data_IF_534583829298
#
_entry.id   IF_534583829298
#
_cell.length_a   1.000
_cell.length_b   1.000
_cell.length_c   1.000
_cell.angle_alpha   90.00
_cell.angle_beta   90.00
_cell.angle_gamma   90.00
#
_symmetry.space_group_name_H-M   'P 1'
#
loop_
_entity.id
_entity.type
_entity.pdbx_description
1 polymer ?
#
# COMPACT_ATOMS: atom_id res chain seq x y z
N UNK A 1 19.94 -17.45 -1.86
CA UNK A 1 18.99 -16.33 -2.97
C UNK A 1 19.14 -15.22 -2.02
N UNK A 2 19.20 -14.00 -3.13
CA UNK A 2 18.84 -12.57 -2.19
C UNK A 2 17.41 -12.21 -2.10
N UNK A 3 17.25 -11.36 -1.38
CA UNK A 3 15.82 -11.05 -1.13
C UNK A 3 15.35 -10.30 -2.39
N UNK A 4 15.60 -10.09 -3.37
CA UNK A 4 15.33 -8.86 -4.75
C UNK A 4 15.07 -10.37 -5.35
N UNK A 5 15.79 -11.11 -5.69
CA UNK A 5 15.62 -12.51 -6.62
C UNK A 5 14.34 -13.37 -6.00
N UNK A 6 14.49 -13.22 -4.85
CA UNK A 6 12.91 -14.38 -4.02
C UNK A 6 12.18 -13.34 -4.49
N UNK A 7 11.87 -11.77 -4.30
CA UNK A 7 10.19 -11.61 -4.23
C UNK A 7 9.86 -11.72 -5.82
N UNK A 8 10.81 -11.50 -6.87
CA UNK A 8 10.52 -11.60 -8.30
C UNK A 8 10.15 -12.59 -8.67
N UNK A 9 10.54 -13.93 -8.16
CA UNK A 9 10.50 -15.47 -8.14
C UNK A 9 9.02 -15.99 -7.86
N UNK A 10 8.88 -14.97 -6.45
CA UNK A 10 7.31 -14.96 -5.71
C UNK A 10 6.05 -14.12 -6.96
N UNK A 11 6.70 -12.90 -7.11
CA UNK A 11 5.98 -12.56 -8.20
C UNK A 11 5.39 -13.15 -9.72
N UNK A 12 6.67 -13.55 -9.76
CA UNK A 12 6.67 -15.12 -11.58
C UNK A 12 6.13 -15.97 -11.33
N UNK A 13 5.68 -16.74 -10.02
CA UNK A 13 5.18 -17.93 -9.93
C UNK A 13 5.99 -19.15 -9.78
N UNK A 14 7.57 -18.44 -10.15
CA UNK A 14 8.58 -19.41 -9.89
C UNK A 14 9.23 -19.78 -8.79
N UNK A 15 8.51 -20.79 -8.16
CA UNK A 15 8.96 -21.62 -7.17
C UNK A 15 9.72 -20.80 -6.34
N UNK A 16 9.47 -19.27 -5.40
CA UNK A 16 10.86 -19.26 -4.47
C UNK A 16 10.78 -20.45 -3.05
N UNK A 17 12.37 -20.06 -3.12
CA UNK A 17 13.01 -21.18 -1.83
C UNK A 17 11.79 -20.66 -0.71
N UNK A 18 11.58 -19.45 -0.61
CA UNK A 18 10.47 -19.60 0.67
C UNK A 18 9.45 -18.36 0.56
N UNK A 19 8.69 -18.00 1.41
CA UNK A 19 7.86 -17.13 1.16
C UNK A 19 8.63 -15.64 1.71
N UNK A 20 8.00 -14.65 0.80
CA UNK A 20 9.04 -13.16 1.21
C UNK A 20 8.35 -12.52 2.64
N UNK A 21 9.50 -11.84 3.54
CA UNK A 21 8.25 -11.39 3.94
C UNK A 21 8.41 -9.81 4.22
N UNK A 22 7.49 -9.41 4.75
CA UNK A 22 7.34 -7.65 4.75
C UNK A 22 6.58 -7.26 5.88
N UNK A 23 7.61 -6.16 6.71
CA UNK A 23 6.06 -6.07 7.88
C UNK A 23 5.76 -4.72 8.11
N UNK A 24 4.60 -4.94 8.40
CA UNK A 24 3.68 -3.70 8.10
C UNK A 24 3.59 -2.74 9.62
N UNK A 25 4.86 -2.18 10.03
CA UNK A 25 5.39 -2.09 11.45
C UNK A 25 4.33 -0.39 11.27
N UNK A 26 3.52 0.15 12.33
CA UNK A 26 3.60 1.12 12.49
C UNK A 26 4.19 2.34 13.66
N UNK A 27 3.95 3.07 13.77
CA UNK A 27 4.77 3.90 14.49
C UNK A 27 4.42 3.88 15.77
N UNK A 28 2.86 3.81 16.02
CA UNK A 28 1.81 3.10 17.28
C UNK A 28 3.33 1.66 17.77
N UNK A 29 3.39 0.80 17.36
CA UNK A 29 4.15 -0.36 18.06
C UNK A 29 5.71 -0.07 17.87
N UNK A 30 6.43 0.93 17.29
CA UNK A 30 7.83 1.41 17.39
C UNK A 30 7.13 2.02 18.80
N UNK A 31 6.66 3.00 19.20
CA UNK A 31 6.52 3.55 20.41
C UNK A 31 6.29 2.85 21.69
N UNK A 32 5.16 1.83 21.50
CA UNK A 32 4.75 1.04 22.64
C UNK A 32 5.44 -0.16 22.76
N UNK A 33 6.08 -1.16 21.76
CA UNK A 33 6.91 -1.83 21.95
C UNK A 33 8.36 -2.55 20.88
N UNK A 34 9.21 -1.56 21.35
CA UNK A 34 10.62 -0.82 21.14
C UNK A 34 11.40 -2.48 20.39
N UNK A 35 11.28 -2.62 21.93
CA UNK A 35 12.23 -3.68 22.30
C UNK A 35 11.71 -5.39 21.43
N UNK A 36 10.33 -5.32 21.16
CA UNK A 36 9.44 -6.39 20.40
C UNK A 36 10.02 -5.87 18.87
N UNK A 37 9.54 -5.15 18.62
CA UNK A 37 9.86 -4.79 17.16
C UNK A 37 11.11 -5.13 16.97
N UNK A 38 12.38 -4.31 17.59
CA UNK A 38 13.53 -5.18 17.41
C UNK A 38 13.79 -6.41 17.29
N UNK A 39 13.54 -6.92 17.92
CA UNK A 39 13.78 -8.73 17.95
C UNK A 39 12.78 -9.10 16.69
N UNK A 40 11.77 -8.45 16.00
CA UNK A 40 10.71 -8.89 15.28
C UNK A 40 12.10 -8.85 13.87
N UNK A 41 12.65 -7.60 13.66
CA UNK A 41 13.30 -6.69 12.63
C UNK A 41 14.65 -8.28 12.67
N UNK A 42 15.43 -8.45 13.93
CA UNK A 42 16.51 -9.24 13.93
C UNK A 42 16.30 -11.03 13.38
N UNK A 43 14.91 -11.45 13.87
CA UNK A 43 14.44 -12.94 13.70
C UNK A 43 13.88 -12.84 12.16
N UNK A 44 12.96 -12.19 11.61
CA UNK A 44 12.23 -12.29 10.75
C UNK A 44 12.51 -10.95 9.41
N UNK A 45 13.62 -10.89 9.19
CA UNK A 45 14.14 -9.51 8.46
C UNK A 45 13.53 -9.49 7.25
N UNK A 46 13.23 -8.05 6.60
CA UNK A 46 12.19 -8.03 5.42
C UNK A 46 13.20 -8.60 4.32
N UNK A 47 12.11 -8.57 3.34
CA UNK A 47 12.70 -8.94 1.87
C UNK A 47 12.24 -7.67 0.96
N UNK A 48 11.04 -7.14 1.67
CA UNK A 48 10.95 -5.63 0.44
C UNK A 48 10.98 -4.38 1.70
N UNK A 49 11.12 -3.64 0.98
CA UNK A 49 11.79 -2.27 1.79
C UNK A 49 11.47 -1.26 0.56
N UNK A 50 11.07 -0.20 1.64
CA UNK A 50 11.36 1.21 0.83
C UNK A 50 12.47 1.94 0.20
N UNK A 51 12.35 2.46 -0.83
CA UNK A 51 13.35 3.52 -1.20
C UNK A 51 13.53 4.93 -0.64
N UNK A 52 14.73 5.30 0.19
CA UNK A 52 14.72 6.56 0.47
C UNK A 52 13.65 7.92 0.17
N UNK A 53 12.78 8.35 0.78
CA UNK A 53 11.80 9.64 0.13
C UNK A 53 13.20 10.49 0.50
N UNK A 54 14.16 11.09 -0.95
CA UNK A 54 15.14 11.86 -0.48
C UNK A 54 14.40 12.98 -1.64
N UNK A 55 14.37 14.10 -1.11
CA UNK A 55 14.09 15.64 -2.11
C UNK A 55 15.03 16.41 -2.19
N UNK A 56 15.51 16.93 -2.97
CA UNK A 56 16.07 18.02 -3.67
C UNK A 56 15.75 19.41 -2.69
N UNK A 57 14.47 19.50 -3.59
CA UNK A 57 13.60 21.09 -3.00
C UNK A 57 13.14 20.17 -1.47
N UNK A 58 12.69 21.39 -0.44
CA UNK A 58 12.28 21.17 0.93
C UNK A 58 10.20 20.66 0.45
N UNK A 59 9.89 20.18 1.31
CA UNK A 59 8.42 19.96 0.70
C UNK A 59 8.28 20.76 2.43
N UNK A 60 7.24 21.40 1.97
CA UNK A 60 6.69 22.90 2.89
C UNK A 60 5.30 21.42 3.57
N UNK A 61 5.92 21.13 4.70
CA UNK A 61 5.31 20.13 5.82
C UNK A 61 5.23 20.75 7.32
N UNK A 62 3.70 20.83 7.95
CA UNK A 62 3.61 21.31 9.67
C UNK A 62 3.43 20.36 9.98
N UNK A 63 4.08 20.30 11.33
CA UNK A 63 3.83 19.08 12.37
C UNK A 63 4.32 18.23 12.26
N UNK A 64 3.57 16.66 12.78
CA UNK A 64 3.88 15.48 12.77
C UNK A 64 3.00 14.94 12.47
N UNK A 65 3.15 13.44 11.25
CA UNK A 65 1.95 13.12 10.88
C UNK A 65 1.45 12.00 11.43
N UNK A 66 2.49 11.60 12.31
CA UNK A 66 2.04 10.45 13.59
C UNK A 66 1.95 10.46 15.14
N UNK A 67 2.03 12.09 15.18
CA UNK A 67 1.60 12.86 16.53
C UNK A 67 0.25 13.52 16.87
N UNK A 68 -0.17 13.26 18.01
CA UNK A 68 -1.76 14.20 18.05
C UNK A 68 -1.81 15.17 18.15
N UNK A 69 -2.54 16.21 17.12
CA UNK A 69 -2.66 17.08 16.86
C UNK A 69 -2.66 17.50 15.26
N UNK A 70 -2.13 18.55 14.97
CA UNK A 70 -2.42 18.81 13.54
C UNK A 70 -1.32 18.38 12.91
N UNK A 71 -1.24 18.17 11.48
CA UNK A 71 -0.18 18.05 10.78
C UNK A 71 -0.95 18.31 9.80
N UNK A 72 0.00 19.33 8.41
CA UNK A 72 -0.38 20.02 7.18
C UNK A 72 0.59 18.58 6.23
N UNK A 73 0.52 18.42 5.50
CA UNK A 73 1.17 17.48 4.15
C UNK A 73 1.98 18.25 3.35
N UNK A 74 2.53 18.06 2.42
CA UNK A 74 3.17 19.06 1.02
C UNK A 74 2.38 19.39 0.20
N UNK A 75 0.52 18.76 -0.05
CA UNK A 75 -0.10 19.21 -1.00
C UNK A 75 -0.70 20.21 -0.55
N UNK A 76 -0.69 20.74 1.44
CA UNK A 76 -1.27 21.41 2.17
C UNK A 76 -2.76 21.30 2.82
N UNK A 77 -3.16 20.17 2.55
CA UNK A 77 -4.29 19.50 3.10
C UNK A 77 -4.46 19.19 4.71
N UNK A 78 -5.10 19.55 5.58
CA UNK A 78 -5.05 19.72 6.85
C UNK A 78 -5.43 18.30 7.58
N UNK A 79 -4.94 17.82 8.54
CA UNK A 79 -4.64 16.40 9.40
C UNK A 79 -5.07 16.75 10.19
N UNK A 80 -6.40 16.27 11.28
CA UNK A 80 -6.43 16.43 13.01
C UNK A 80 -6.63 15.33 13.46
N UNK A 81 -5.25 14.74 13.82
CA UNK A 81 -4.42 13.50 14.81
C UNK A 81 -5.33 13.65 16.06
N UNK A 82 -6.43 12.78 16.46
CA UNK A 82 -6.72 12.24 17.81
C UNK A 82 -5.65 11.62 18.31
N UNK A 83 -5.04 10.55 17.93
CA UNK A 83 -4.10 9.53 18.63
C UNK A 83 -2.76 9.52 18.00
N UNK A 84 -2.12 8.95 18.92
CA UNK A 84 -0.10 9.19 18.47
C UNK A 84 0.14 7.72 18.36
N UNK A 85 0.60 8.06 17.02
CA UNK A 85 1.02 6.82 16.35
C UNK A 85 0.11 6.46 15.10
N UNK A 86 -1.07 7.02 14.77
CA UNK A 86 -1.73 7.15 13.64
C UNK A 86 -2.14 7.86 13.09
N UNK A 87 -2.36 8.28 11.70
CA UNK A 87 -2.49 9.04 10.93
C UNK A 87 -3.54 9.74 11.03
N UNK A 88 -3.62 11.03 10.96
CA UNK A 88 -5.31 12.15 11.46
C UNK A 88 -6.33 11.93 9.95
N UNK A 89 -7.29 12.07 10.27
CA UNK A 89 -8.01 12.78 9.08
C UNK A 89 -8.35 13.96 8.75
N UNK A 90 -8.63 14.15 7.55
CA UNK A 90 -9.07 15.55 6.96
C UNK A 90 -10.42 15.86 7.08
N UNK A 91 -10.66 17.31 8.00
CA UNK A 91 -11.90 17.71 8.57
C UNK A 91 -12.22 19.26 7.86
N UNK A 92 -11.18 19.62 7.26
CA UNK A 92 -11.32 20.76 6.25
C UNK A 92 -10.87 20.52 4.78
N UNK A 93 -11.93 20.80 3.61
CA UNK A 93 -11.49 20.56 2.41
C UNK A 93 -10.44 21.70 2.38
N UNK A 94 -9.49 21.75 1.30
CA UNK A 94 -8.27 22.41 0.82
C UNK A 94 -9.20 23.29 -0.02
N UNK A 95 -9.90 22.79 -0.81
CA UNK A 95 -10.86 23.46 -1.84
C UNK A 95 -12.42 23.13 -1.29
N UNK A 96 -12.78 24.21 -1.09
CA UNK A 96 -14.16 24.43 -0.41
C UNK A 96 -15.41 24.70 -1.01
N UNK A 97 -14.68 25.65 -2.00
CA UNK A 97 -15.87 25.84 -3.52
C UNK A 97 -14.58 25.52 -4.24
N UNK A 98 -16.27 25.17 -5.18
CA UNK A 98 -15.08 25.41 -6.56
C UNK A 98 -13.94 26.31 -7.29
N UNK A 99 -14.84 27.77 -7.17
CA UNK A 99 -14.08 29.02 -7.36
C UNK A 99 -12.66 29.20 -6.76
N UNK A 100 -12.39 28.50 -5.54
CA UNK A 100 -10.94 28.34 -5.33
C UNK A 100 -10.23 27.42 -5.72
N UNK A 101 -10.68 26.65 -6.89
CA UNK A 101 -9.75 25.87 -7.32
C UNK A 101 -8.59 26.51 -8.16
N UNK A 102 -8.52 27.63 -8.41
CA UNK A 102 -7.77 28.12 -9.78
C UNK A 102 -6.59 28.46 -8.21
N UNK A 103 -6.75 28.44 -7.37
CA UNK A 103 -5.52 28.89 -5.92
C UNK A 103 -4.70 27.76 -5.67
N UNK A 104 -5.58 26.27 -6.19
CA UNK A 104 -4.97 24.82 -6.18
C UNK A 104 -3.77 24.95 -6.60
N UNK A 105 -3.15 23.98 -6.32
CA UNK A 105 -1.37 24.02 -7.22
C UNK A 105 -1.15 22.43 -6.57
N UNK A 106 -0.74 21.40 -7.17
CA UNK A 106 0.18 20.25 -6.68
C UNK A 106 1.38 20.94 -6.33
N UNK A 107 2.16 19.72 -5.32
CA UNK A 107 3.85 20.80 -5.25
C UNK A 107 4.65 20.14 -5.60
N UNK A 108 5.22 21.05 -6.51
CA UNK A 108 6.29 20.62 -7.41
C UNK A 108 7.90 20.24 -6.78
N UNK A 109 7.80 20.41 -5.35
CA UNK A 109 8.68 19.75 -4.74
C UNK A 109 8.87 18.22 -4.71
N UNK A 110 7.23 17.39 -4.49
CA UNK A 110 7.43 15.60 -4.49
C UNK A 110 8.11 15.26 -5.95
N UNK A 111 8.32 16.12 -7.05
CA UNK A 111 9.09 15.63 -7.73
C UNK A 111 10.30 16.17 -8.18
N UNK A 112 11.62 16.30 -6.82
CA UNK A 112 12.60 16.82 -6.92
C UNK A 112 13.43 15.93 -6.36
N UNK A 113 12.68 14.39 -6.26
CA UNK A 113 13.79 13.18 -5.79
C UNK A 113 15.18 13.29 -6.39
N UNK A 114 16.41 12.82 -5.58
CA UNK A 114 17.21 13.05 -5.33
C UNK A 114 17.66 11.34 -5.90
N UNK A 115 17.51 11.06 -7.32
CA UNK A 115 17.83 9.75 -8.07
C UNK A 115 19.07 9.32 -7.88
N UNK A 116 19.86 9.81 -7.69
CA UNK A 116 21.44 9.38 -7.32
C UNK A 116 21.43 9.23 -5.95
N UNK A 117 20.97 9.43 -4.62
CA UNK A 117 20.81 9.13 -3.33
C UNK A 117 19.62 7.95 -3.58
N UNK A 118 18.66 7.71 -4.35
CA UNK A 118 17.79 6.39 -4.68
C UNK A 118 18.86 5.75 -5.43
N UNK A 119 19.26 5.90 -6.37
CA UNK A 119 19.98 4.41 -7.12
C UNK A 119 21.67 4.05 -6.08
N UNK A 120 22.12 4.76 -5.43
CA UNK A 120 23.05 4.67 -4.76
C UNK A 120 22.44 3.71 -3.66
N UNK A 121 21.20 3.50 -2.88
CA UNK A 121 20.54 2.97 -2.05
C UNK A 121 20.18 1.75 -2.59
N UNK A 122 19.68 1.38 -3.78
CA UNK A 122 19.28 0.08 -4.53
C UNK A 122 20.55 -0.32 -4.93
N UNK A 123 21.76 0.33 -4.93
CA UNK A 123 22.83 -0.47 -5.54
C UNK A 123 23.57 -1.23 -4.65
N UNK A 124 23.28 -0.59 -3.05
CA UNK A 124 23.86 -1.26 -2.08
C UNK A 124 22.98 -2.53 -1.42
N UNK A 125 21.77 -2.64 -1.33
CA UNK A 125 21.06 -3.87 -1.15
C UNK A 125 20.34 -4.64 -1.68
N UNK A 126 20.14 -5.85 -0.96
CA UNK A 126 20.10 -7.34 -1.57
C UNK A 126 18.18 -7.22 -1.51
N UNK A 127 17.58 -6.25 -0.62
CA UNK A 127 16.30 -6.52 -0.45
C UNK A 127 15.34 -6.00 -2.14
N UNK A 128 14.34 -5.93 -2.25
CA UNK A 128 13.25 -5.95 -3.76
C UNK A 128 12.84 -4.30 -3.09
N UNK A 129 13.14 -3.41 -3.77
CA UNK A 129 12.84 -1.77 -3.23
C UNK A 129 11.50 -1.07 -3.84
N UNK A 130 10.29 -1.01 -2.82
CA UNK A 130 9.70 0.05 -3.50
C UNK A 130 10.00 1.36 -3.82
N UNK A 131 9.31 2.10 -4.50
CA UNK A 131 8.70 3.84 -4.61
C UNK A 131 8.67 3.80 -2.99
N UNK A 132 9.55 5.49 -2.77
CA UNK A 132 9.84 5.77 -1.06
C UNK A 132 8.41 6.77 -0.92
N UNK A 133 7.26 6.78 -2.38
CA UNK A 133 6.29 7.72 -1.78
C UNK A 133 5.28 6.65 -2.50
N UNK A 134 3.72 7.29 -2.47
CA UNK A 134 2.23 6.35 -2.87
C UNK A 134 1.82 7.57 -3.73
N UNK A 135 1.25 6.61 -4.91
CA UNK A 135 0.27 7.46 -6.09
C UNK A 135 -0.45 6.96 -5.49
N UNK A 136 -1.76 8.24 -4.83
CA UNK A 136 -3.22 8.07 -4.49
C UNK A 136 -4.01 8.64 -4.71
N UNK A 137 -4.54 8.59 -6.21
CA UNK A 137 -5.10 9.87 -6.61
C UNK A 137 -6.80 9.77 -6.14
N UNK A 138 -7.36 8.79 -5.72
CA UNK A 138 -9.10 8.89 -4.77
C UNK A 138 -8.70 9.55 -3.57
N UNK A 139 -7.95 8.42 -2.59
CA UNK A 139 -7.71 9.41 -1.46
C UNK A 139 -6.80 11.18 -1.45
N UNK A 140 -6.13 11.23 -2.88
CA UNK A 140 -5.57 12.53 -2.54
C UNK A 140 -7.09 13.63 -3.24
N UNK A 141 -7.97 12.82 -3.86
CA UNK A 141 -9.21 13.66 -3.88
C UNK A 141 -9.52 14.21 -3.11
N UNK A 142 -10.05 12.89 -1.87
CA UNK A 142 -10.72 12.93 -0.71
C UNK A 142 -10.27 13.84 0.35
N UNK A 143 -8.63 14.18 0.08
CA UNK A 143 -7.70 14.58 1.45
C UNK A 143 -8.05 16.23 0.87
N UNK A 144 -8.55 16.60 -0.49
CA UNK A 144 -8.37 18.09 -1.05
C UNK A 144 -9.77 18.33 -0.79
N UNK A 145 -10.93 17.87 -0.90
CA UNK A 145 -12.33 17.72 -0.30
C UNK A 145 -12.99 17.58 0.55
N UNK A 146 -12.51 17.02 1.09
CA UNK A 146 -12.78 15.83 2.75
C UNK A 146 -13.48 14.38 1.87
N UNK A 147 -14.11 13.60 2.31
CA UNK A 147 -14.21 12.17 2.33
C UNK A 147 -15.78 12.82 1.55
N UNK A 148 -16.40 12.98 2.19
CA UNK A 148 -17.75 13.76 2.38
C UNK A 148 -17.87 14.56 0.93
N UNK A 149 -17.91 15.82 0.88
CA UNK A 149 -17.33 16.28 -0.34
C UNK A 149 -17.06 15.69 -1.89
N UNK A 150 -15.65 15.05 -1.66
CA UNK A 150 -15.51 14.28 -2.45
C UNK A 150 -16.57 13.13 -3.34
N UNK A 151 -17.44 12.31 -2.62
CA UNK A 151 -18.57 10.96 -2.37
C UNK A 151 -19.93 12.03 -3.15
N UNK A 152 -20.18 13.26 -2.54
CA UNK A 152 -21.10 14.09 -3.83
C UNK A 152 -20.38 14.73 -5.01
N UNK A 153 -19.31 14.55 -4.90
CA UNK A 153 -18.97 15.43 -6.07
C UNK A 153 -19.19 14.05 -7.47
N UNK A 154 -18.60 12.94 -6.47
CA UNK A 154 -18.79 12.18 -7.59
C UNK A 154 -19.85 11.72 -8.08
N UNK A 155 -21.20 11.64 -7.58
CA UNK A 155 -22.71 11.85 -8.14
C UNK A 155 -22.53 12.89 -8.37
N UNK A 156 -22.60 14.04 -8.49
CA UNK A 156 -23.33 15.06 -9.13
C UNK A 156 -21.79 15.40 -10.34
N UNK A 157 -21.05 15.52 -10.33
CA UNK A 157 -19.97 15.52 -11.65
C UNK A 157 -19.56 17.04 -12.24
N UNK A 158 -19.32 17.23 -11.30
CA UNK A 158 -19.38 19.43 -11.76
C UNK A 158 -18.41 19.01 -12.39
N UNK A 159 -18.25 19.76 -13.71
CA UNK A 159 -17.42 20.26 -14.48
C UNK A 159 -15.62 20.24 -13.57
N UNK A 160 -15.60 21.04 -12.58
CA UNK A 160 -14.37 21.41 -11.66
C UNK A 160 -14.00 20.02 -11.20
N UNK A 161 -14.89 19.02 -10.66
CA UNK A 161 -14.68 17.63 -10.21
C UNK A 161 -13.22 17.18 -11.11
N UNK A 162 -13.68 17.23 -13.19
CA UNK A 162 -12.74 16.50 -13.34
C UNK A 162 -11.44 17.31 -13.78
N UNK A 163 -11.50 18.30 -13.29
CA UNK A 163 -10.06 19.39 -13.97
C UNK A 163 -9.61 19.49 -12.38
N UNK A 164 -9.77 19.36 -11.59
CA UNK A 164 -9.42 19.10 -9.99
C UNK A 164 -8.13 17.57 -10.33
N UNK A 165 -9.10 16.27 -10.61
CA UNK A 165 -8.29 14.90 -10.59
C UNK A 165 -7.49 15.24 -12.15
N UNK A 166 -8.09 16.05 -13.05
CA UNK A 166 -6.83 16.11 -13.92
C UNK A 166 -5.30 16.74 -13.44
N UNK A 167 -5.66 18.04 -12.73
CA UNK A 167 -4.50 18.43 -12.07
C UNK A 167 -3.45 17.34 -11.20
N UNK A 168 -4.21 16.80 -10.00
CA UNK A 168 -4.01 15.47 -9.61
C UNK A 168 -3.00 14.46 -10.05
N UNK A 169 -3.90 14.19 -11.48
CA UNK A 169 -3.37 12.85 -12.31
C UNK A 169 -2.36 13.28 -13.28
N UNK A 170 -1.83 14.62 -13.48
CA UNK A 170 -1.31 14.85 -14.36
C UNK A 170 0.01 15.00 -13.64
N UNK A 171 0.06 15.33 -12.28
CA UNK A 171 1.30 15.30 -11.12
C UNK A 171 1.61 13.96 -10.85
N UNK A 172 0.51 13.16 -10.89
CA UNK A 172 1.18 11.99 -10.36
C UNK A 172 1.59 10.98 -11.45
N UNK A 173 1.48 11.40 -12.65
CA UNK A 173 1.75 10.97 -14.10
C UNK A 173 3.70 10.91 -13.81
N UNK A 174 3.89 12.71 -13.55
CA UNK A 174 5.43 13.09 -13.67
C UNK A 174 5.59 12.13 -12.49
N UNK A 175 5.32 12.14 -11.09
CA UNK A 175 6.22 11.37 -10.16
C UNK A 175 6.10 9.86 -10.23
N UNK A 176 5.53 9.65 -11.20
CA UNK A 176 5.53 8.20 -11.43
C UNK A 176 6.67 7.76 -12.58
N UNK A 177 6.96 9.01 -13.47
CA UNK A 177 7.78 8.51 -14.30
C UNK A 177 9.09 8.75 -13.49
N UNK A 178 9.06 9.92 -12.79
CA UNK A 178 10.95 10.47 -12.23
C UNK A 178 11.05 9.14 -11.18
N UNK A 179 9.92 8.45 -10.22
CA UNK A 179 10.53 7.33 -9.90
C UNK A 179 10.86 5.95 -10.62
N UNK A 180 10.18 5.98 -11.49
CA UNK A 180 10.43 4.82 -12.76
C UNK A 180 11.69 4.76 -13.28
N UNK A 181 12.65 5.84 -13.63
CA UNK A 181 13.65 6.39 -14.13
C UNK A 181 15.00 5.99 -13.05
N UNK A 182 14.30 5.61 -11.80
CA UNK A 182 15.31 5.32 -10.70
C UNK A 182 15.51 3.59 -11.05
N UNK A 183 16.18 3.49 -10.13
CA UNK A 183 16.68 1.80 -9.47
C UNK A 183 15.82 0.97 -8.64
N UNK A 184 14.85 1.62 -7.83
CA UNK A 184 14.01 0.82 -7.80
C UNK A 184 13.22 -0.34 -8.36
N UNK A 185 12.74 -1.11 -7.52
CA UNK A 185 12.07 -2.43 -8.41
C UNK A 185 10.92 -2.58 -8.90
N UNK A 186 9.85 -1.71 -7.77
CA UNK A 186 8.79 -1.66 -7.99
C UNK A 186 8.47 -0.31 -7.88
N UNK A 187 6.93 0.37 -8.70
CA UNK A 187 5.97 1.67 -8.28
C UNK A 187 4.96 1.08 -7.04
N UNK A 188 4.61 2.10 -6.28
CA UNK A 188 3.58 2.01 -5.26
C UNK A 188 2.23 2.81 -5.44
N UNK A 189 1.33 2.33 -5.88
CA UNK A 189 -0.31 2.91 -5.60
C UNK A 189 -0.81 2.53 -4.09
N UNK A 190 -1.55 3.16 -3.89
CA UNK A 190 -2.31 2.90 -2.32
C UNK A 190 -3.23 4.09 -2.57
N UNK A 191 -4.05 3.74 -2.48
CA UNK A 191 -5.76 4.05 -2.30
C UNK A 191 -6.60 3.24 -1.84
N UNK A 192 -7.34 3.50 -0.78
CA UNK A 192 -8.77 2.95 0.16
C UNK A 192 -9.57 3.17 -0.79
N UNK A 193 -10.45 2.03 -1.34
CA UNK A 193 -11.36 1.79 -2.39
C UNK A 193 -12.90 1.61 -1.06
N UNK A 194 -12.24 0.57 -0.17
CA UNK A 194 -12.90 -0.15 0.61
C UNK A 194 -13.79 -0.12 1.71
N UNK A 195 -14.80 -0.47 2.33
CA UNK A 195 -15.10 -0.59 3.47
C UNK A 195 -15.17 -1.94 3.98
N UNK A 196 -15.09 -2.34 4.94
CA UNK A 196 -15.65 -3.72 5.45
C UNK A 196 -16.67 -4.53 4.69
N UNK A 197 -17.51 -4.24 4.22
CA UNK A 197 -18.80 -4.89 3.77
C UNK A 197 -18.62 -4.50 2.12
N UNK A 198 -17.99 -3.44 1.75
CA UNK A 198 -17.87 -3.20 0.22
C UNK A 198 -17.19 -2.11 -0.55
N UNK A 199 -16.84 -1.15 -1.65
CA UNK A 199 -16.73 -0.47 -1.98
C UNK A 199 -16.96 1.38 -1.52
N UNK A 200 -16.02 2.39 -1.13
CA UNK A 200 -16.40 3.71 -0.71
C UNK A 200 -17.33 3.86 -2.02
N UNK A 201 -17.07 3.76 -3.11
CA UNK A 201 -17.66 4.16 -4.91
C UNK A 201 -18.26 3.39 -5.07
N UNK A 202 -19.06 3.40 -6.08
CA UNK A 202 -19.69 2.47 -7.15
C UNK A 202 -18.06 1.67 -8.01
N UNK A 203 -18.51 -0.01 -8.23
CA UNK A 203 -17.16 0.20 -9.42
C UNK A 203 -17.26 0.63 -10.47
N UNK A 204 -18.78 1.53 -11.01
CA UNK A 204 -18.64 2.40 -12.49
C UNK A 204 -17.75 3.30 -12.21
N UNK A 205 -17.84 4.04 -10.68
CA UNK A 205 -17.31 5.48 -10.37
C UNK A 205 -15.58 5.02 -10.50
N UNK A 206 -15.02 3.73 -10.01
CA UNK A 206 -14.15 3.46 -10.83
C UNK A 206 -13.31 2.87 -11.46
N UNK A 207 -14.63 2.65 -12.72
CA UNK A 207 -14.34 1.96 -14.09
C UNK A 207 -14.22 3.39 -15.18
N UNK A 208 -14.77 4.13 -14.31
CA UNK A 208 -15.29 5.81 -15.31
C UNK A 208 -14.15 6.48 -15.34
N UNK A 209 -13.56 6.98 -14.13
CA UNK A 209 -12.90 8.31 -13.39
C UNK A 209 -11.49 7.34 -12.93
N UNK A 210 -11.11 6.61 -12.49
CA UNK A 210 -9.32 6.28 -11.80
C UNK A 210 -8.99 5.37 -12.32
N UNK A 211 -9.78 4.23 -13.05
CA UNK A 211 -9.12 3.01 -13.62
C UNK A 211 -8.63 3.30 -14.67
N UNK A 212 -8.56 4.15 -15.42
CA UNK A 212 -7.67 5.00 -16.80
C UNK A 212 -6.56 5.86 -16.00
N UNK A 213 -6.50 6.22 -15.03
CA UNK A 213 -5.24 7.14 -14.30
C UNK A 213 -4.03 5.80 -13.77
N UNK A 214 -5.08 4.69 -13.53
CA UNK A 214 -4.21 3.90 -13.15
C UNK A 214 -3.85 2.78 -14.47
N UNK A 215 -4.37 2.82 -15.19
CA UNK A 215 -3.58 2.45 -16.06
C UNK A 215 -2.33 2.78 -17.37
N UNK A 216 -2.43 4.23 -17.03
CA UNK A 216 -1.50 5.48 -17.43
C UNK A 216 -0.07 5.12 -16.34
N UNK A 217 -0.74 5.04 -15.06
CA UNK A 217 0.59 4.50 -14.53
C UNK A 217 1.56 3.24 -14.55
N UNK A 218 0.59 2.54 -14.70
CA UNK A 218 0.77 0.77 -14.95
C UNK A 218 1.86 0.84 -15.95
N UNK A 219 1.56 1.77 -17.25
CA UNK A 219 1.97 1.95 -18.70
C UNK A 219 3.45 2.46 -18.58
N UNK A 220 3.64 3.32 -17.86
CA UNK A 220 4.93 3.76 -17.13
C UNK A 220 5.90 2.88 -16.54
N UNK A 221 5.20 2.47 -15.42
CA UNK A 221 6.22 1.27 -14.60
C UNK A 221 6.58 0.39 -15.46
N UNK A 222 5.58 -0.58 -16.55
CA UNK A 222 5.62 -1.11 -17.35
C UNK A 222 6.84 -0.76 -18.00
N UNK A 223 6.70 0.33 -19.18
CA UNK A 223 7.73 1.19 -19.94
C UNK A 223 8.93 1.06 -19.42
N UNK A 224 9.16 1.17 -18.40
CA UNK A 224 10.51 0.74 -17.26
C UNK A 224 11.11 -0.18 -16.74
N UNK A 225 10.37 -1.42 -17.08
CA UNK A 225 10.46 -2.71 -16.61
C UNK A 225 10.29 -2.65 -14.61
N UNK A 226 9.25 -1.98 -14.62
CA UNK A 226 9.44 -2.24 -12.85
C UNK A 226 8.18 -3.30 -12.79
N UNK A 227 7.67 -3.28 -11.95
CA UNK A 227 6.73 -4.04 -10.92
C UNK A 227 5.43 -2.95 -10.51
N UNK A 228 4.96 -3.40 -10.09
CA UNK A 228 3.56 -2.42 -9.95
C UNK A 228 2.72 -2.93 -8.61
N UNK A 229 2.81 -2.69 -7.35
CA UNK A 229 2.40 -2.73 -5.98
C UNK A 229 1.09 -1.90 -6.38
N UNK A 230 0.04 -2.46 -5.23
CA UNK A 230 -0.56 -1.45 -4.98
C UNK A 230 -1.59 -2.24 -3.48
N UNK A 231 -1.47 -1.05 -2.49
CA UNK A 231 -2.45 -1.24 -1.42
C UNK A 231 -3.82 -0.59 -1.48
N UNK A 232 -4.66 -1.29 -1.03
CA UNK A 232 -6.36 -1.25 -0.32
C UNK A 232 -6.74 -1.89 0.80
N UNK A 233 -6.93 -0.93 1.12
CA UNK A 233 -8.04 -1.00 2.44
C UNK A 233 -9.71 -1.70 2.39
N UNK A 234 -10.13 -2.54 3.02
CA UNK A 234 -11.44 -2.82 2.64
C UNK A 234 -11.26 -4.26 1.78
N UNK A 235 -13.00 -3.79 1.69
CA UNK A 235 -13.62 -5.22 0.62
C UNK A 235 -13.89 -4.77 -0.93
N UNK A 236 -12.44 -4.50 -1.47
CA UNK A 236 -12.24 -4.62 -3.00
C UNK A 236 -12.57 -5.17 -4.11
N UNK A 237 -13.30 -6.80 -3.60
CA UNK A 237 -13.60 -7.92 -4.52
C UNK A 237 -14.65 -7.48 -5.70
N UNK A 238 -14.92 -6.51 -5.70
CA UNK A 238 -16.15 -6.09 -7.09
C UNK A 238 -14.97 -5.37 -8.31
N UNK A 239 -14.20 -5.47 -8.08
CA UNK A 239 -12.82 -4.17 -8.92
C UNK A 239 -11.27 -4.81 -8.70
N UNK A 240 -11.48 -5.77 -8.37
CA UNK A 240 -9.72 -7.16 -8.19
C UNK A 240 -9.65 -7.25 -9.90
N UNK A 241 -11.12 -7.77 -11.01
CA UNK A 241 -10.54 -7.97 -11.76
C UNK A 241 -10.51 -7.07 -12.87
N UNK A 242 -10.54 -5.80 -12.61
CA UNK A 242 -9.89 -4.70 -13.36
C UNK A 242 -8.35 -4.15 -12.94
N UNK A 243 -8.33 -4.29 -11.51
CA UNK A 243 -6.33 -4.19 -11.12
C UNK A 243 -5.75 -5.57 -11.97
N UNK A 244 -6.27 -6.77 -11.34
CA UNK A 244 -5.18 -7.57 -12.59
C UNK A 244 -5.21 -7.31 -13.85
N UNK A 245 -5.99 -6.64 -14.62
CA UNK A 245 -5.88 -6.68 -16.07
C UNK A 245 -5.06 -5.30 -16.30
N UNK A 246 -5.28 -4.61 -15.02
CA UNK A 246 -4.26 -2.96 -15.28
C UNK A 246 -3.03 -3.60 -15.28
N UNK A 247 -2.66 -4.78 -14.08
CA UNK A 247 -1.18 -5.15 -14.38
C UNK A 247 -0.58 -5.00 -12.77
N UNK A 248 -1.54 -4.99 -12.10
CA UNK A 248 -0.80 -4.96 -10.51
C UNK A 248 -0.41 -6.09 -10.31
N UNK A 249 0.81 -6.24 -10.07
CA UNK A 249 1.66 -7.50 -9.40
C UNK A 249 1.34 -8.17 -8.11
N UNK A 250 1.37 -7.16 -7.63
CA UNK A 250 0.91 -7.58 -6.00
C UNK A 250 0.15 -6.57 -5.49
N UNK A 251 -0.72 -6.78 -4.70
CA UNK A 251 -1.78 -6.26 -3.88
C UNK A 251 -1.83 -6.63 -2.35
N UNK A 252 -1.63 -5.54 -1.95
CA UNK A 252 -1.85 -5.53 -0.30
C UNK A 252 -3.61 -5.27 0.23
N UNK A 253 -3.89 -6.17 0.39
CA UNK A 253 -5.53 -6.08 0.95
C UNK A 253 -5.98 -6.70 2.09
N UNK A 254 -7.08 -5.95 2.88
CA UNK A 254 -7.86 -6.78 3.46
C UNK A 254 -8.70 -8.11 3.79
N UNK A 255 -7.61 -9.04 3.08
CA UNK A 255 -8.48 -10.39 2.20
C UNK A 255 -9.54 -11.49 3.26
N UNK A 256 -9.65 -10.97 4.38
CA UNK A 256 -10.45 -11.78 4.92
C UNK A 256 -11.80 -11.07 5.26
N UNK A 257 -11.85 -9.87 5.16
CA UNK A 257 -13.09 -9.64 4.53
C UNK A 257 -13.93 -9.87 3.07
N UNK A 258 -13.03 -10.24 2.44
CA UNK A 258 -13.35 -10.61 1.44
C UNK A 258 -13.51 -12.25 1.00
N UNK A 259 -12.83 -13.04 2.42
CA UNK A 259 -13.10 -14.47 1.61
C UNK A 259 -11.53 -14.64 1.06
N UNK A 260 -11.10 -15.39 2.06
CA UNK A 260 -9.61 -16.39 1.30
C UNK A 260 -9.69 -17.32 0.97
N UNK A 261 -10.56 -17.84 0.96
CA UNK A 261 -10.86 -18.99 0.30
C UNK A 261 -11.30 -18.55 -1.41
N UNK A 262 -12.76 -17.89 -1.52
CA UNK A 262 -13.41 -17.39 -2.67
C UNK A 262 -12.41 -16.17 -3.49
N UNK A 263 -11.40 -15.75 -3.05
CA UNK A 263 -10.54 -14.71 -3.35
C UNK A 263 -8.88 -16.12 -4.07
N UNK A 264 -8.93 -17.16 -3.25
CA UNK A 264 -8.20 -18.46 -4.23
C UNK A 264 -8.68 -18.82 -4.69
N UNK A 265 -9.87 -19.56 -4.69
CA UNK A 265 -10.75 -19.66 -6.57
C UNK A 265 -10.95 -18.75 -7.58
N UNK A 266 -11.05 -17.72 -7.20
CA UNK A 266 -11.18 -16.50 -8.20
C UNK A 266 -9.54 -15.99 -9.10
N UNK A 267 -8.57 -16.02 -7.69
CA UNK A 267 -7.65 -15.32 -8.23
C UNK A 267 -5.78 -15.91 -7.93
N UNK A 268 -6.14 -17.42 -7.37
CA UNK A 268 -4.87 -17.50 -7.30
C UNK A 268 -4.12 -17.97 -8.50
N UNK A 269 -2.79 -17.41 -8.80
CA UNK A 269 -2.12 -17.48 -9.60
C UNK A 269 -1.92 -16.57 -10.40
N UNK A 270 -2.76 -15.47 -10.19
CA UNK A 270 -3.34 -14.27 -11.46
C UNK A 270 -2.65 -13.13 -10.65
N UNK A 271 -2.41 -13.00 -9.61
CA UNK A 271 -1.87 -11.80 -8.67
C UNK A 271 -0.91 -12.46 -7.58
N UNK A 272 -0.09 -11.73 -6.80
CA UNK A 272 0.22 -11.76 -5.26
C UNK A 272 -0.44 -11.02 -4.53
N UNK A 273 -0.67 -11.84 -3.69
CA UNK A 273 -1.65 -11.14 -2.11
C UNK A 273 0.02 -10.91 -1.56
N UNK A 274 -0.07 -9.83 -0.67
CA UNK A 274 0.83 -9.38 -0.29
C UNK A 274 0.16 -9.01 1.23
N UNK A 275 -0.13 -9.86 2.37
CA UNK A 275 -0.90 -9.81 2.94
C UNK A 275 -2.48 -9.81 3.10
N UNK A 276 -2.98 -9.35 3.81
CA UNK A 276 -2.98 -9.18 5.15
C UNK A 276 -3.78 -10.55 5.65
N UNK A 277 -2.98 -10.45 7.32
CA UNK A 277 -4.22 -11.48 8.13
C UNK A 277 -5.04 -10.23 8.79
N UNK A 278 -5.38 -11.02 9.42
CA UNK A 278 -6.83 -10.10 10.23
C UNK A 278 -6.48 -9.07 11.43
N UNK A 279 -6.20 -8.08 10.75
CA UNK A 279 -6.27 -6.78 11.59
C UNK A 279 -6.70 -6.52 13.24
N UNK A 280 -8.48 -6.11 12.51
CA UNK A 280 -9.09 -6.10 13.45
C UNK A 280 -9.62 -7.18 14.37
N UNK A 281 -9.84 -8.16 14.04
CA UNK A 281 -10.28 -9.42 15.25
C UNK A 281 -9.41 -10.81 15.70
N UNK A 282 -8.37 -11.29 14.49
CA UNK A 282 -7.36 -12.40 15.07
C UNK A 282 -6.27 -11.74 15.73
N UNK A 283 -5.19 -10.68 15.10
CA UNK A 283 -3.77 -9.99 14.90
C UNK A 283 -4.28 -9.56 17.07
N UNK A 284 -5.54 -8.64 17.62
CA UNK A 284 -5.80 -7.85 18.69
C UNK A 284 -5.98 -9.41 19.50
N UNK A 285 -6.58 -10.10 18.77
CA UNK A 285 -7.73 -11.54 20.13
C UNK A 285 -7.67 -12.32 19.53
N UNK A 286 -6.87 -12.73 19.19
CA UNK A 286 -6.85 -14.39 18.11
C UNK A 286 -5.75 -15.26 19.46
N UNK A 287 -5.73 -16.42 19.56
CA UNK A 287 -5.29 -17.59 20.30
C UNK A 287 -3.91 -17.37 19.01
N UNK A 288 -3.00 -18.23 19.82
CA UNK A 288 -1.94 -18.58 18.76
C UNK A 288 -2.47 -19.69 17.61
N UNK A 289 -2.59 -20.56 18.16
CA UNK A 289 -3.91 -21.40 17.04
C UNK A 289 -4.89 -20.86 15.90
N UNK A 290 -5.34 -19.67 16.38
CA UNK A 290 -6.47 -19.10 15.27
C UNK A 290 -5.32 -18.03 14.70
N UNK A 291 -4.46 -17.54 14.64
CA UNK A 291 -3.41 -17.38 14.09
C UNK A 291 -2.66 -18.11 12.98
N UNK A 292 -2.20 -19.01 13.21
CA UNK A 292 -1.18 -20.36 12.75
C UNK A 292 -2.47 -20.81 11.82
N UNK A 293 -3.75 -21.35 11.67
CA UNK A 293 -4.84 -21.46 11.15
C UNK A 293 -5.04 -20.31 10.34
N UNK A 294 -5.10 -19.03 10.58
CA UNK A 294 -5.12 -18.24 9.80
C UNK A 294 -4.00 -18.01 8.49
N UNK A 295 -3.02 -18.08 8.80
CA UNK A 295 -1.62 -18.02 7.75
C UNK A 295 -1.30 -19.33 7.11
N UNK A 296 -1.77 -20.64 7.53
CA UNK A 296 -2.31 -21.73 6.65
C UNK A 296 -3.35 -21.83 5.63
N UNK A 297 -4.66 -21.04 6.42
CA UNK A 297 -5.56 -20.83 5.07
C UNK A 297 -5.03 -19.63 4.13
N UNK A 298 -4.10 -18.65 4.49
CA UNK A 298 -3.75 -17.75 3.28
C UNK A 298 -3.09 -18.34 2.11
N UNK A 299 -2.07 -19.35 2.99
CA UNK A 299 -0.97 -20.00 2.67
C UNK A 299 -1.93 -21.22 1.34
N UNK A 300 -2.88 -22.11 2.14
CA UNK A 300 -3.62 -23.27 1.39
C UNK A 300 -4.41 -22.50 0.17
N UNK A 301 -5.21 -21.33 0.37
CA UNK A 301 -5.88 -20.82 -0.77
C UNK A 301 -5.58 -19.71 -2.25
N UNK A 302 -3.98 -18.87 -1.12
CA UNK A 302 -3.47 -17.97 -2.53
C UNK A 302 -2.17 -18.74 -2.70
N UNK A 303 -1.67 -19.65 -2.12
CA UNK A 303 -0.01 -20.24 -2.93
C UNK A 303 0.21 -21.12 -3.89
N UNK A 304 0.21 -20.72 -4.77
CA UNK A 304 0.53 -21.34 -6.36
C UNK A 304 2.01 -21.26 -6.73
N UNK A 305 2.70 -21.88 -6.26
CA UNK A 305 4.09 -21.99 -6.90
C UNK A 305 5.02 -20.28 -6.54
N UNK A 306 4.28 -19.69 -5.74
CA UNK A 306 4.57 -18.05 -5.61
C UNK A 306 3.17 -17.37 -4.94
N UNK A 307 2.95 -16.21 -5.69
CA UNK A 307 2.08 -15.87 -5.08
C UNK A 307 1.62 -15.05 -3.64
N UNK A 308 2.43 -15.31 -3.14
CA UNK A 308 2.12 -14.74 -1.55
C UNK A 308 3.44 -14.12 -1.03
N UNK A 309 3.36 -13.28 -0.55
CA UNK A 309 3.89 -11.86 -0.08
C UNK A 309 3.49 -11.86 1.79
N UNK A 310 4.41 -12.47 2.59
CA UNK A 310 3.59 -12.87 4.21
C UNK A 310 3.74 -11.91 4.67
N UNK A 311 2.32 -10.93 5.04
CA UNK A 311 2.57 -9.76 5.86
C UNK A 311 1.76 -9.55 6.80
N UNK A 312 1.97 -8.71 8.05
CA UNK A 312 0.22 -7.91 8.38
C UNK A 312 0.98 -7.11 8.89
N UNK A 313 -0.36 -6.15 9.68
CA UNK A 313 -0.03 -4.85 10.29
C UNK A 313 0.04 -5.06 11.80
N UNK A 314 1.22 -4.42 11.92
CA UNK A 314 1.60 -4.51 13.31
C UNK A 314 1.17 -2.34 13.89
N UNK A 315 -0.49 -2.69 14.06
CA UNK A 315 -1.01 -1.50 14.31
C UNK A 315 -1.54 -1.37 15.77
N UNK A 316 -2.36 -0.74 15.54
CA UNK A 316 -3.49 -0.01 16.83
C UNK A 316 -3.75 -1.55 17.14
N UNK A 317 -3.68 -2.14 19.30
CA UNK A 317 -3.99 -2.84 19.65
C UNK A 317 -3.68 -4.41 19.07
N UNK A 318 -2.87 -4.42 17.82
CA UNK A 318 -2.58 -5.76 17.60
C UNK A 318 -1.64 -6.22 19.20
N UNK A 319 -1.39 -7.71 19.16
CA UNK A 319 -0.57 -8.49 20.12
C UNK A 319 0.49 -8.46 19.48
N UNK A 320 1.76 -8.34 20.25
CA UNK A 320 2.90 -8.65 19.93
C UNK A 320 3.04 -10.13 19.50
N UNK A 321 2.81 -10.80 20.50
CA UNK A 321 2.85 -12.14 20.41
C UNK A 321 2.09 -12.78 19.47
N UNK A 322 1.07 -12.61 19.02
CA UNK A 322 0.26 -12.75 17.92
C UNK A 322 0.97 -12.44 16.56
N UNK A 323 1.42 -11.54 16.40
CA UNK A 323 2.77 -11.36 15.33
C UNK A 323 3.96 -11.46 14.54
N UNK A 324 4.28 -12.08 15.94
CA UNK A 324 5.19 -12.75 15.87
C UNK A 324 5.23 -14.15 15.84
N UNK A 325 4.26 -14.84 16.18
CA UNK A 325 3.24 -16.54 15.39
C UNK A 325 3.07 -16.09 13.94
N UNK A 326 2.69 -15.22 13.16
CA UNK A 326 2.63 -14.81 12.13
C UNK A 326 3.54 -15.20 11.00
N UNK A 327 4.72 -14.60 11.57
CA UNK A 327 6.52 -15.16 10.58
C UNK A 327 6.82 -16.45 11.28
N UNK A 328 6.43 -16.89 12.56
CA UNK A 328 7.11 -18.35 12.79
C UNK A 328 6.28 -19.34 11.71
N UNK A 329 5.04 -18.90 11.81
CA UNK A 329 4.15 -19.63 11.46
C UNK A 329 4.13 -19.69 9.47
N UNK A 330 4.83 -18.69 8.85
CA UNK A 330 5.19 -18.45 7.80
C UNK A 330 6.72 -19.16 7.26
N UNK A 331 7.78 -19.16 8.50
CA UNK A 331 8.64 -19.54 8.44
C UNK A 331 8.75 -21.58 8.40
N UNK A 332 8.09 -21.90 9.43
CA UNK A 332 7.52 -23.38 9.23
C UNK A 332 6.38 -24.14 7.94
N UNK A 333 5.93 -23.08 6.92
CA UNK A 333 5.35 -23.53 6.01
C UNK A 333 6.21 -23.44 4.76
N UNK A 334 7.11 -22.51 4.77
CA UNK A 334 8.02 -22.39 3.78
C UNK A 334 9.34 -23.74 4.00
N UNK A 335 9.61 -24.12 5.27
CA UNK A 335 10.68 -25.06 5.25
C UNK A 335 9.76 -26.71 4.95
N UNK A 336 8.09 -26.75 5.17
CA UNK A 336 7.37 -27.66 4.28
C UNK A 336 7.82 -27.76 2.96
N UNK A 337 7.55 -26.91 2.30
CA UNK A 337 7.66 -26.79 1.15
C UNK A 337 8.60 -27.33 0.21
N UNK A 338 9.99 -27.05 1.16
CA UNK A 338 11.59 -27.22 0.57
C UNK A 338 11.46 -28.78 0.87
N UNK A 339 10.75 -29.15 1.28
CA UNK A 339 11.25 -30.76 1.62
C UNK A 339 10.32 -31.63 0.53
N UNK A 340 9.16 -30.96 0.03
CA UNK A 340 8.06 -31.75 -0.93
C UNK A 340 8.87 -31.56 -2.30
#
# INVERSE_FOLDING_TARGET
MNSRRLVQKTLCFDKPERIPRHKGILPWAEKNYPEFVQRLHEVFPDDVVPAPSVYIEHLDTRGDRYKKGTYIDEWGCIFSNPLEGAIGIVQTPLVADWQDLDKFNPPQATLSIDREAVNAFCRQTDHFVLMGSFVRPFERFQFIRTMEHALIDLVEKPPELFELLDRIHQHYLKEVEVWASTDVDAISLMDDWGTQQGLIASPDVFRQIFLPMYKEYAEIARHHGKYLFMHSDGHIMDIMPDLIETGVDALNAQIFCMGVKELGEMYSGKITFWGEIDRQNLLPHGTRQDIQQAVYEVWLHLYQNGGVIGQCEFGLEANPENIFTVYETWDALSETERKA
#
